data_IF_023444265323
#
_entry.id   IF_023444265323
#
_cell.length_a   1.000
_cell.length_b   1.000
_cell.length_c   1.000
_cell.angle_alpha   90.00
_cell.angle_beta   90.00
_cell.angle_gamma   90.00
#
_symmetry.space_group_name_H-M   'P 1'
#
loop_
_entity.id
_entity.type
_entity.pdbx_description
1 polymer ?
#
# COMPACT_ATOMS: atom_id res chain seq x y z
N UNK A 1 20.39 -5.80 4.14
CA UNK A 1 19.57 -5.73 5.76
C UNK A 1 20.42 -5.33 6.65
N UNK A 2 19.89 -4.37 7.45
CA UNK A 2 20.16 -3.43 8.78
C UNK A 2 19.17 -3.96 9.78
N UNK A 3 19.69 -4.09 10.72
CA UNK A 3 18.56 -3.63 12.64
C UNK A 3 19.37 -2.42 13.14
N UNK A 4 18.40 -1.76 13.40
CA UNK A 4 18.39 -0.74 14.43
C UNK A 4 17.67 -1.40 16.13
N UNK A 5 18.48 -0.70 16.93
CA UNK A 5 17.95 -0.67 18.19
C UNK A 5 17.98 0.71 19.53
N UNK A 6 16.27 0.81 18.81
CA UNK A 6 15.99 1.80 19.75
C UNK A 6 15.57 1.35 21.26
N UNK A 7 15.95 2.18 22.15
CA UNK A 7 15.92 2.02 23.43
C UNK A 7 15.95 0.08 23.92
N UNK A 8 16.76 0.16 23.42
CA UNK A 8 17.54 -1.64 23.38
C UNK A 8 16.63 -2.86 22.79
N UNK A 9 15.69 -2.53 21.85
CA UNK A 9 15.12 -3.36 21.57
C UNK A 9 15.32 -3.29 19.86
N UNK A 10 15.38 -5.01 19.10
CA UNK A 10 15.80 -4.97 17.96
C UNK A 10 15.03 -4.89 17.09
N UNK A 11 15.11 -3.89 15.69
CA UNK A 11 13.83 -4.03 15.01
C UNK A 11 14.99 -4.51 13.16
N UNK A 12 14.05 -5.38 12.58
CA UNK A 12 15.17 -5.44 11.37
C UNK A 12 14.38 -4.44 10.61
N UNK A 13 15.63 -3.73 9.84
CA UNK A 13 14.95 -2.99 8.69
C UNK A 13 15.93 -2.88 7.24
N UNK A 14 14.85 -1.61 6.43
CA UNK A 14 16.30 -1.92 4.90
C UNK A 14 16.47 -0.51 4.94
N UNK A 15 17.83 -0.99 4.94
CA UNK A 15 18.51 1.11 4.66
C UNK A 15 18.40 1.69 3.39
N UNK A 16 18.64 2.26 2.83
CA UNK A 16 18.17 3.13 1.42
C UNK A 16 18.94 4.45 1.72
N UNK A 17 20.40 4.05 0.92
CA UNK A 17 21.36 4.91 0.67
C UNK A 17 20.63 6.10 -0.54
N UNK A 18 20.32 7.12 -0.24
CA UNK A 18 19.52 8.07 -1.08
C UNK A 18 20.75 9.32 -1.76
N UNK A 19 21.13 9.86 -3.07
CA UNK A 19 21.56 10.89 -3.14
C UNK A 19 21.03 12.33 -3.13
N UNK A 20 21.56 13.24 -2.27
CA UNK A 20 21.07 14.14 -1.69
C UNK A 20 20.37 15.30 -2.67
N UNK A 21 20.97 14.90 -3.83
CA UNK A 21 20.27 16.17 -5.22
C UNK A 21 18.94 15.10 -6.10
N UNK A 22 18.48 14.28 -5.77
CA UNK A 22 17.38 13.30 -6.12
C UNK A 22 15.97 13.99 -6.16
N UNK A 23 15.31 14.38 -7.40
CA UNK A 23 14.30 14.97 -6.97
C UNK A 23 12.99 13.74 -7.46
N UNK A 24 13.68 12.74 -8.29
CA UNK A 24 12.56 11.74 -8.40
C UNK A 24 11.61 10.98 -7.67
N UNK A 25 12.37 11.14 -6.10
CA UNK A 25 11.70 10.31 -4.84
C UNK A 25 10.64 11.33 -4.22
N UNK A 26 9.52 11.66 -4.83
CA UNK A 26 8.31 12.56 -4.75
C UNK A 26 7.86 11.71 -3.89
N UNK A 27 8.13 11.68 -2.39
CA UNK A 27 6.91 10.94 -0.96
C UNK A 27 6.47 12.05 -0.46
N UNK A 28 5.41 12.49 -1.46
CA UNK A 28 3.96 12.84 -1.48
C UNK A 28 3.52 12.66 -0.32
N UNK A 29 3.59 13.25 1.47
CA UNK A 29 2.17 12.84 1.82
C UNK A 29 1.78 14.03 1.64
N UNK A 30 0.62 13.63 2.06
CA UNK A 30 -0.87 14.53 1.83
C UNK A 30 -0.46 16.32 2.34
N UNK A 31 0.70 16.81 3.09
CA UNK A 31 0.83 18.36 3.85
C UNK A 31 1.36 19.19 2.16
N UNK A 32 0.86 20.16 1.93
CA UNK A 32 1.59 20.87 1.41
C UNK A 32 2.31 21.59 1.23
N UNK A 33 3.05 21.34 2.14
CA UNK A 33 4.96 21.66 2.07
C UNK A 33 5.60 20.24 1.06
N UNK A 34 6.06 20.76 0.39
CA UNK A 34 6.77 19.69 -0.41
C UNK A 34 8.27 19.69 0.16
N UNK A 35 8.50 18.94 1.33
CA UNK A 35 9.82 19.21 1.88
C UNK A 35 10.24 17.51 1.21
N UNK A 36 11.16 18.62 0.16
CA UNK A 36 12.37 17.25 -0.22
C UNK A 36 13.05 16.48 1.08
N UNK A 37 13.03 15.43 0.96
CA UNK A 37 13.63 14.55 2.30
C UNK A 37 15.09 14.48 1.81
N UNK A 38 15.57 14.54 0.69
CA UNK A 38 16.91 14.73 0.34
C UNK A 38 17.47 15.66 0.68
N UNK A 39 16.87 16.64 0.80
CA UNK A 39 17.12 18.15 1.45
C UNK A 39 17.49 18.10 2.97
N UNK A 40 16.86 17.00 3.45
CA UNK A 40 17.53 17.24 4.95
C UNK A 40 18.42 16.30 5.19
N UNK A 41 18.72 15.35 4.64
CA UNK A 41 20.01 14.58 4.93
C UNK A 41 20.89 14.71 4.75
N UNK A 42 21.03 16.53 3.81
CA UNK A 42 22.27 17.38 3.35
C UNK A 42 22.54 17.87 4.02
N UNK A 43 21.77 18.62 5.17
CA UNK A 43 22.31 19.87 5.72
C UNK A 43 22.29 19.18 7.33
N UNK A 44 22.55 18.13 7.54
CA UNK A 44 23.62 17.59 9.25
C UNK A 44 24.96 17.14 8.62
N UNK A 45 25.76 17.60 8.23
CA UNK A 45 26.93 17.65 8.22
C UNK A 45 27.74 17.20 10.11
N UNK A 46 26.92 17.79 10.77
CA UNK A 46 27.31 17.46 12.49
C UNK A 46 27.02 16.78 13.35
N UNK A 47 26.08 15.60 12.39
CA UNK A 47 25.63 14.07 12.37
C UNK A 47 26.66 13.31 12.12
N UNK A 48 26.49 12.00 13.13
CA UNK A 48 27.92 11.03 12.57
C UNK A 48 26.49 10.12 11.31
N UNK A 49 25.37 9.98 11.78
CA UNK A 49 24.45 9.33 10.50
C UNK A 49 23.04 9.87 10.51
N UNK A 50 22.85 10.86 9.73
CA UNK A 50 21.56 11.33 9.66
C UNK A 50 20.58 10.36 8.59
N UNK A 51 19.51 10.15 9.63
CA UNK A 51 18.43 9.10 9.39
C UNK A 51 17.05 9.85 9.56
N UNK A 52 16.54 9.51 8.29
CA UNK A 52 14.74 9.70 7.94
C UNK A 52 14.16 8.37 8.09
N UNK A 53 12.95 8.21 8.95
CA UNK A 53 12.28 7.54 9.25
C UNK A 53 11.03 8.12 8.85
N UNK A 54 9.86 6.39 8.85
CA UNK A 54 8.56 6.93 8.85
C UNK A 54 7.62 6.93 9.98
N UNK A 55 7.15 7.81 10.11
CA UNK A 55 5.86 7.92 11.23
C UNK A 55 5.43 6.98 11.67
N UNK A 56 5.66 5.61 11.03
CA UNK A 56 4.82 4.43 11.97
C UNK A 56 5.97 3.65 12.19
N UNK A 57 7.21 3.67 11.75
CA UNK A 57 8.49 3.36 12.75
C UNK A 57 8.39 4.07 13.89
N UNK A 58 8.41 5.38 13.87
CA UNK A 58 8.87 5.88 14.94
C UNK A 58 7.84 6.18 16.06
N UNK A 59 6.27 6.20 15.75
CA UNK A 59 5.49 5.56 16.83
C UNK A 59 5.67 4.26 17.66
N UNK A 60 6.18 2.91 16.50
CA UNK A 60 6.87 2.08 16.99
C UNK A 60 7.88 1.93 18.04
N UNK A 61 8.68 2.63 17.52
CA UNK A 61 10.53 3.06 18.04
C UNK A 61 10.10 3.68 19.27
N UNK A 62 9.22 4.28 19.36
CA UNK A 62 8.96 5.79 20.33
C UNK A 62 10.43 6.32 20.26
N UNK A 63 10.17 7.04 18.83
CA UNK A 63 11.42 7.59 18.28
C UNK A 63 10.71 9.32 18.03
N UNK A 64 11.83 9.99 17.84
CA UNK A 64 11.49 11.24 17.95
C UNK A 64 12.35 11.79 17.17
N UNK A 65 12.26 13.60 16.52
CA UNK A 65 13.52 13.78 16.33
C UNK A 65 14.23 14.48 16.85
N UNK A 66 15.68 14.11 16.62
CA UNK A 66 16.87 14.15 17.38
C UNK A 66 17.02 13.12 18.52
N UNK A 67 16.19 12.16 18.76
CA UNK A 67 16.66 10.93 18.85
C UNK A 67 17.59 10.42 18.27
N UNK A 68 18.53 9.47 18.87
CA UNK A 68 19.52 8.24 18.41
C UNK A 68 19.50 7.14 18.98
N UNK A 69 20.22 6.33 17.78
CA UNK A 69 19.72 4.89 17.91
C UNK A 69 20.99 4.23 17.26
N UNK A 70 21.12 3.17 17.78
CA UNK A 70 22.39 2.25 17.00
C UNK A 70 21.79 1.69 15.84
N UNK A 71 22.76 1.81 14.84
CA UNK A 71 22.50 0.92 13.42
C UNK A 71 23.44 -0.05 13.30
N UNK A 72 23.23 -1.51 12.94
CA UNK A 72 23.68 -2.56 12.70
C UNK A 72 23.59 -3.23 11.85
N UNK A 73 24.97 -3.37 10.95
CA UNK A 73 24.35 -3.91 9.58
C UNK A 73 25.41 -4.81 9.16
N UNK A 74 25.81 -5.66 7.52
CA UNK A 74 26.09 -6.70 7.48
C UNK A 74 26.95 -5.75 6.49
N UNK A 75 28.12 -5.56 6.16
CA UNK A 75 28.97 -4.98 5.16
C UNK A 75 29.49 -6.63 3.91
N UNK A 76 29.95 -5.44 2.96
CA UNK A 76 30.59 -6.49 1.48
C UNK A 76 31.10 -7.30 1.92
N UNK A 77 31.91 -7.76 2.96
CA UNK A 77 32.91 -8.49 3.54
C UNK A 77 32.20 -9.42 4.74
N UNK A 78 30.85 -9.66 4.67
CA UNK A 78 30.09 -10.01 5.85
C UNK A 78 30.41 -9.82 7.15
N UNK A 79 31.01 -8.33 7.35
CA UNK A 79 31.55 -8.22 9.07
C UNK A 79 30.35 -7.52 9.09
N UNK A 80 29.73 -7.57 10.58
CA UNK A 80 29.08 -6.79 11.60
C UNK A 80 29.51 -5.22 12.00
N UNK A 81 29.12 -4.38 11.76
CA UNK A 81 29.81 -3.24 12.21
C UNK A 81 28.33 -2.95 12.69
N UNK A 82 28.59 -2.04 13.50
CA UNK A 82 27.20 -0.76 14.15
C UNK A 82 28.04 0.63 14.86
N UNK A 83 27.00 1.11 14.34
CA UNK A 83 27.37 2.91 14.91
C UNK A 83 26.11 3.92 14.88
N UNK A 84 26.09 5.13 15.69
CA UNK A 84 25.14 6.13 15.98
C UNK A 84 24.26 6.52 14.93
N UNK A 85 23.01 6.70 15.03
CA UNK A 85 22.24 7.04 13.79
C UNK A 85 21.59 7.89 14.28
N UNK A 86 20.83 9.43 14.02
CA UNK A 86 20.20 10.45 14.80
C UNK A 86 18.82 10.90 13.70
N UNK A 87 17.65 10.40 14.30
CA UNK A 87 16.53 10.86 13.81
C UNK A 87 16.30 12.08 12.99
N UNK A 88 17.29 13.00 11.82
CA UNK A 88 16.78 14.01 11.49
C UNK A 88 15.01 14.89 11.09
N UNK A 89 14.51 13.89 10.69
CA UNK A 89 13.19 13.98 10.57
C UNK A 89 12.34 12.85 10.07
N UNK A 90 11.14 13.11 10.49
CA UNK A 90 9.97 12.06 10.44
C UNK A 90 9.11 12.54 9.46
N UNK A 91 8.58 11.34 8.30
CA UNK A 91 8.06 11.45 7.05
C UNK A 91 6.75 10.63 7.65
N UNK A 92 5.79 11.23 6.64
CA UNK A 92 4.64 10.36 7.01
C UNK A 92 4.46 9.77 5.36
N UNK A 93 4.53 8.48 5.09
CA UNK A 93 4.79 7.84 3.53
C UNK A 93 3.28 6.81 3.82
N UNK A 94 2.31 7.13 2.16
CA UNK A 94 1.55 6.66 2.27
C UNK A 94 1.73 4.96 2.51
N UNK A 95 2.73 4.73 1.92
CA UNK A 95 2.63 2.66 1.63
C UNK A 95 3.43 2.34 3.34
N UNK A 96 2.84 1.89 3.89
CA UNK A 96 2.71 0.96 5.00
C UNK A 96 3.83 0.12 5.55
N UNK A 97 4.51 -0.34 4.37
CA UNK A 97 6.03 -1.37 4.35
C UNK A 97 6.96 -0.21 3.99
N UNK A 98 6.76 0.97 3.62
CA UNK A 98 8.11 1.84 3.70
C UNK A 98 8.19 2.37 5.28
N UNK A 99 6.87 2.88 5.41
CA UNK A 99 6.69 3.75 6.77
C UNK A 99 7.66 2.85 7.78
N UNK A 100 6.90 1.45 7.97
CA UNK A 100 7.54 1.10 9.64
C UNK A 100 8.89 0.06 9.25
N UNK A 101 9.11 -0.34 7.78
CA UNK A 101 10.53 -1.33 7.08
C UNK A 101 11.41 -0.22 6.94
N UNK A 102 11.75 0.58 6.55
CA UNK A 102 12.57 1.64 5.63
C UNK A 102 13.20 2.52 6.48
N UNK A 103 14.90 3.01 6.63
CA UNK A 103 15.02 3.66 7.11
C UNK A 103 15.87 4.28 5.90
N UNK A 104 16.33 5.64 5.89
CA UNK A 104 16.94 6.45 4.53
C UNK A 104 18.00 7.00 5.03
N UNK A 105 19.36 7.32 4.68
CA UNK A 105 20.64 7.79 5.04
C UNK A 105 20.76 8.46 3.87
N UNK A 106 22.00 9.24 3.49
CA UNK A 106 23.02 9.60 2.91
C UNK A 106 23.44 8.87 2.15
N UNK A 107 23.67 8.64 0.59
CA UNK A 107 24.29 7.32 -0.17
C UNK A 107 25.30 6.71 -0.23
N UNK A 108 26.36 8.50 0.26
CA UNK A 108 27.56 8.33 0.29
C UNK A 108 27.79 8.02 1.85
N UNK A 109 27.30 8.05 3.03
CA UNK A 109 27.61 7.26 4.44
C UNK A 109 27.22 5.81 4.07
N UNK A 110 26.22 5.19 3.33
CA UNK A 110 25.60 4.27 2.97
C UNK A 110 26.56 3.33 2.37
N UNK A 111 27.17 4.15 1.07
CA UNK A 111 28.24 3.19 0.86
C UNK A 111 29.93 2.94 1.85
N UNK A 112 30.02 3.98 2.44
CA UNK A 112 30.88 3.71 3.70
C UNK A 112 30.75 2.75 4.56
N UNK A 113 29.39 2.58 4.60
CA UNK A 113 28.88 1.56 5.73
C UNK A 113 29.06 0.08 5.57
N UNK A 114 29.13 0.17 3.95
CA UNK A 114 28.94 -1.35 3.24
C UNK A 114 30.16 -1.54 2.84
N UNK A 115 30.97 -0.90 2.63
CA UNK A 115 32.09 -0.88 2.00
C UNK A 115 32.13 -0.77 0.49
N UNK A 116 31.45 -0.05 -0.14
CA UNK A 116 30.57 -0.22 -1.45
C UNK A 116 30.95 1.13 -2.28
N UNK A 117 32.14 1.29 -2.22
CA UNK A 117 32.58 2.66 -3.28
C UNK A 117 32.25 2.61 -4.57
N UNK A 118 31.49 3.67 -4.80
CA UNK A 118 30.71 4.24 -6.21
C UNK A 118 30.20 3.10 -6.68
N UNK A 119 29.36 2.27 -5.81
CA UNK A 119 28.45 0.96 -6.22
C UNK A 119 27.04 1.43 -5.81
N UNK A 120 25.98 0.99 -6.54
CA UNK A 120 24.65 1.25 -6.19
C UNK A 120 23.80 0.05 -6.73
N UNK A 121 22.89 -0.45 -5.38
CA UNK A 121 22.10 -1.68 -6.09
C UNK A 121 21.00 -1.56 -7.45
N UNK A 122 20.22 0.04 -6.97
CA UNK A 122 19.36 0.39 -7.84
C UNK A 122 19.67 1.82 -8.84
N UNK A 123 19.68 1.98 -10.11
CA UNK A 123 19.48 3.18 -10.93
C UNK A 123 18.16 3.60 -11.19
N UNK A 124 17.39 4.25 -10.76
CA UNK A 124 16.31 5.04 -11.39
C UNK A 124 16.60 6.14 -12.00
N UNK A 125 15.65 6.31 -13.74
CA UNK A 125 15.90 6.79 -14.57
C UNK A 125 14.20 7.40 -15.24
N UNK A 126 14.17 8.69 -15.81
CA UNK A 126 13.04 9.41 -15.87
C UNK A 126 12.65 8.36 -17.46
N UNK A 127 11.59 8.69 -17.54
CA UNK A 127 10.74 8.02 -19.34
C UNK A 127 11.09 9.21 -20.13
N UNK A 128 12.36 8.92 -21.49
CA UNK A 128 13.03 9.68 -22.24
C UNK A 128 14.61 10.07 -22.03
N UNK A 129 15.18 9.02 -21.46
CA UNK A 129 16.01 8.71 -21.65
C UNK A 129 16.13 7.25 -22.20
N UNK A 130 17.21 6.72 -23.52
CA UNK A 130 17.27 5.99 -24.04
C UNK A 130 17.45 4.91 -23.56
N UNK A 131 16.40 3.90 -23.86
CA UNK A 131 16.16 2.28 -23.00
C UNK A 131 18.08 2.28 -23.01
N UNK A 132 18.31 2.10 -21.30
CA UNK A 132 19.60 1.28 -21.32
C UNK A 132 19.60 0.04 -21.45
N UNK A 133 20.16 -0.77 -22.41
CA UNK A 133 19.74 -1.62 -22.79
C UNK A 133 20.59 -2.39 -21.43
N UNK A 134 20.71 -3.49 -21.11
CA UNK A 134 21.31 -4.35 -20.21
C UNK A 134 22.95 -4.67 -20.51
N UNK A 135 23.72 -3.64 -19.72
CA UNK A 135 24.89 -3.59 -20.01
C UNK A 135 25.65 -3.45 -18.99
N UNK A 136 26.96 -4.97 -19.00
CA UNK A 136 27.34 -5.43 -18.01
C UNK A 136 26.20 -6.14 -17.11
N UNK A 137 26.19 -6.28 -15.46
CA UNK A 137 25.92 -6.65 -14.62
C UNK A 137 24.30 -6.41 -14.60
N UNK A 138 23.70 -4.85 -15.02
CA UNK A 138 22.60 -4.22 -15.38
C UNK A 138 21.84 -4.62 -15.71
N UNK A 139 20.45 -4.82 -15.13
CA UNK A 139 19.20 -5.77 -15.82
C UNK A 139 18.25 -4.20 -15.44
N UNK A 140 18.20 -4.08 -16.76
CA UNK A 140 16.58 -2.79 -16.87
C UNK A 140 15.55 -4.28 -16.53
N UNK A 141 15.09 -3.11 -15.41
CA UNK A 141 13.37 -3.58 -15.38
C UNK A 141 12.56 -2.08 -15.31
N UNK A 142 11.31 -2.67 -16.43
CA UNK A 142 10.62 -1.92 -16.54
C UNK A 142 9.31 -1.73 -15.43
N UNK A 143 8.65 -0.74 -15.25
CA UNK A 143 7.57 -0.58 -14.07
C UNK A 143 6.36 -1.78 -14.25
N UNK A 144 6.30 -2.33 -15.54
CA UNK A 144 5.26 -3.46 -15.57
C UNK A 144 6.39 -4.60 -14.92
N UNK A 145 7.12 -4.93 -14.68
CA UNK A 145 8.14 -6.02 -14.72
C UNK A 145 7.90 -6.01 -13.16
N UNK A 146 7.99 -4.61 -12.44
CA UNK A 146 7.92 -4.33 -10.76
C UNK A 146 6.68 -4.43 -10.65
N UNK A 147 5.63 -4.00 -11.26
CA UNK A 147 4.00 -4.56 -10.73
C UNK A 147 3.80 -5.77 -11.17
N UNK A 148 4.44 -6.55 -11.86
CA UNK A 148 3.87 -7.79 -12.64
C UNK A 148 3.37 -8.61 -11.42
N UNK A 149 3.95 -8.97 -10.51
CA UNK A 149 3.68 -10.14 -9.20
C UNK A 149 2.39 -9.45 -8.54
N UNK A 150 2.16 -7.66 -8.42
CA UNK A 150 0.69 -7.28 -7.91
C UNK A 150 -0.05 -7.83 -8.65
N UNK A 151 0.08 -7.27 -10.06
CA UNK A 151 -1.04 -7.77 -11.16
C UNK A 151 -1.07 -9.40 -11.14
N UNK A 152 -0.62 -9.95 -11.14
CA UNK A 152 -0.44 -11.12 -10.83
C UNK A 152 -1.45 -12.12 -9.09
N UNK A 153 -1.42 -11.61 -8.26
CA UNK A 153 -1.57 -11.80 -7.21
C UNK A 153 -3.49 -11.14 -7.13
N UNK A 154 -3.64 -10.09 -7.87
CA UNK A 154 -5.14 -9.25 -7.96
C UNK A 154 -5.81 -9.91 -9.22
N UNK A 155 -4.68 -11.15 -10.13
CA UNK A 155 -5.54 -11.83 -10.91
C UNK A 155 -6.17 -12.71 -10.35
N UNK A 156 -5.60 -13.70 -9.70
CA UNK A 156 -5.72 -14.64 -8.70
C UNK A 156 -6.73 -14.61 -7.56
N UNK A 157 -6.90 -13.40 -7.08
CA UNK A 157 -7.97 -12.99 -6.10
C UNK A 157 -9.57 -12.65 -6.55
N UNK A 158 -9.36 -12.82 -8.31
CA UNK A 158 -10.46 -11.97 -8.81
C UNK A 158 -11.89 -13.46 -9.26
N UNK A 159 -11.50 -14.85 -9.14
CA UNK A 159 -12.42 -15.43 -9.47
C UNK A 159 -12.60 -15.65 -7.83
N UNK A 160 -12.24 -15.60 -6.69
CA UNK A 160 -12.89 -15.74 -5.54
C UNK A 160 -13.74 -14.68 -5.08
N UNK A 161 -13.33 -13.85 -5.66
CA UNK A 161 -14.30 -12.48 -5.68
C UNK A 161 -15.50 -12.15 -6.24
N UNK A 162 -15.27 -12.66 -7.66
CA UNK A 162 -16.69 -13.44 -8.34
C UNK A 162 -17.74 -14.14 -7.50
N UNK A 163 -17.19 -15.53 -7.04
CA UNK A 163 -17.82 -16.74 -6.43
C UNK A 163 -18.22 -15.31 -4.74
N UNK A 164 -18.24 -15.02 -4.50
CA UNK A 164 -18.27 -14.21 -3.32
C UNK A 164 -19.38 -13.33 -3.57
N UNK A 165 -19.48 -12.57 -4.67
CA UNK A 165 -20.28 -11.50 -5.11
C UNK A 165 -21.54 -12.98 -5.59
N UNK A 166 -21.99 -12.95 -6.18
CA UNK A 166 -22.38 -14.50 -6.82
C UNK A 166 -23.19 -14.67 -5.32
N UNK A 167 -22.38 -15.41 -4.24
CA UNK A 167 -23.03 -15.61 -3.06
C UNK A 167 -24.13 -14.89 -2.60
N UNK A 168 -23.53 -13.71 -2.26
CA UNK A 168 -24.35 -12.45 -1.83
C UNK A 168 -25.71 -12.13 -2.68
N UNK A 169 -25.45 -11.98 -4.47
CA UNK A 169 -26.57 -11.81 -4.51
C UNK A 169 -27.54 -12.98 -4.53
N UNK A 170 -27.23 -14.15 -4.47
CA UNK A 170 -28.16 -15.06 -3.96
C UNK A 170 -28.74 -15.03 -2.59
N UNK A 171 -28.33 -14.92 -1.95
CA UNK A 171 -28.72 -14.21 -0.69
C UNK A 171 -29.81 -13.19 -0.48
N UNK A 172 -29.05 -12.17 -1.16
CA UNK A 172 -30.03 -11.11 -1.26
C UNK A 172 -31.47 -11.67 -1.95
N UNK A 173 -31.32 -12.19 -3.18
CA UNK A 173 -32.34 -12.38 -4.09
C UNK A 173 -33.33 -13.62 -2.88
N UNK A 174 -32.67 -14.22 -2.08
CA UNK A 174 -33.78 -14.94 -1.05
C UNK A 174 -34.18 -14.73 -0.40
N UNK A 175 -33.43 -13.39 0.24
CA UNK A 175 -34.32 -12.35 0.77
C UNK A 175 -35.13 -11.29 0.22
N UNK A 176 -35.35 -10.99 -0.77
CA UNK A 176 -36.36 -9.77 -1.58
C UNK A 176 -37.60 -11.79 -1.74
N UNK A 177 -37.05 -12.60 -2.00
CA UNK A 177 -38.31 -13.57 -2.36
C UNK A 177 -38.93 -13.85 -1.02
N UNK A 178 -38.11 -14.20 -0.05
CA UNK A 178 -39.39 -14.34 1.64
C UNK A 178 -39.80 -13.27 1.66
N UNK A 179 -39.49 -11.70 1.68
CA UNK A 179 -40.45 -11.01 1.44
C UNK A 179 -41.59 -10.99 0.77
N UNK A 180 -41.34 -11.08 -0.73
CA UNK A 180 -42.54 -10.64 -1.41
C UNK A 180 -43.10 -11.93 -1.11
N UNK A 181 -43.09 -13.21 -1.16
CA UNK A 181 -43.93 -14.42 -0.64
C UNK A 181 -44.52 -13.83 0.52
N UNK A 182 -44.11 -13.58 2.15
CA UNK A 182 -44.92 -13.07 2.74
C UNK A 182 -46.34 -11.96 2.90
N UNK A 183 -45.55 -10.94 1.80
CA UNK A 183 -46.36 -9.77 1.14
C UNK A 183 -47.63 -9.77 0.22
N UNK A 184 -47.59 -11.27 -0.56
CA UNK A 184 -48.27 -11.99 -1.04
C UNK A 184 -49.55 -12.84 -0.22
N UNK A 185 -48.84 -13.66 0.31
CA UNK A 185 -50.08 -14.72 1.59
C UNK A 185 -51.19 -13.38 2.27
N UNK A 186 -50.39 -12.24 2.75
CA UNK A 186 -51.16 -10.81 3.62
C UNK A 186 -52.23 -10.41 2.60
N UNK A 187 -52.08 -10.65 0.85
CA UNK A 187 -52.77 -10.05 0.08
C UNK A 187 -53.85 -10.51 -0.36
N UNK A 188 -53.53 -12.26 0.28
CA UNK A 188 -54.71 -13.05 -0.49
C UNK A 188 -56.01 -12.90 -0.77
N UNK A 189 -56.60 -12.06 0.03
CA UNK A 189 -57.96 -11.46 -0.09
C UNK A 189 -58.07 -10.73 -1.29
N UNK A 190 -57.35 -9.87 -1.34
CA UNK A 190 -57.40 -9.08 -2.82
C UNK A 190 -56.87 -9.65 -4.12
N UNK A 191 -56.28 -10.60 -4.07
CA UNK A 191 -56.20 -11.58 -5.15
C UNK A 191 -57.14 -12.37 -5.43
N UNK A 192 -57.86 -12.68 -4.57
CA UNK A 192 -59.24 -13.55 -4.80
C UNK A 192 -60.23 -12.98 -5.39
N UNK A 193 -60.26 -11.46 -4.94
CA UNK A 193 -61.63 -10.58 -5.60
C UNK A 193 -61.25 -10.09 -6.76
N UNK A 194 -60.29 -9.78 -7.09
CA UNK A 194 -59.60 -9.25 -8.54
C UNK A 194 -59.86 -10.77 -9.74
N UNK A 195 -59.35 -12.00 -8.95
CA UNK A 195 -59.38 -12.96 -9.99
C UNK A 195 -61.50 -13.42 -9.72
N UNK A 196 -61.84 -12.95 -9.34
CA UNK A 196 -63.38 -13.34 -9.14
C UNK A 196 -64.30 -12.14 -10.42
N UNK A 197 -63.44 -10.91 -9.86
CA UNK A 197 -63.87 -9.94 -11.19
C UNK A 197 -63.54 -10.21 -12.56
N UNK A 198 -62.66 -11.61 -12.77
CA UNK A 198 -62.49 -11.81 -14.26
C UNK A 198 -61.27 -11.67 -14.73
N UNK A 199 -60.09 -11.00 -13.80
CA UNK A 199 -58.82 -10.87 -13.80
C UNK A 199 -58.15 -12.68 -14.18
N UNK A 200 -57.16 -12.03 -15.04
CA UNK A 200 -56.50 -13.91 -15.32
C UNK A 200 -55.52 -13.47 -14.59
N UNK A 201 -54.74 -14.78 -14.30
CA UNK A 201 -53.74 -15.01 -13.23
C UNK A 201 -52.57 -13.83 -13.51
N UNK A 202 -52.02 -14.15 -15.10
CA UNK A 202 -50.64 -13.39 -15.40
C UNK A 202 -50.93 -11.99 -15.42
N UNK A 203 -52.48 -11.60 -15.54
CA UNK A 203 -52.24 -9.73 -14.99
C UNK A 203 -52.46 -9.59 -13.67
N UNK A 204 -52.62 -10.62 -12.85
CA UNK A 204 -52.44 -10.72 -11.59
C UNK A 204 -50.85 -10.49 -10.90
N UNK A 205 -50.54 -11.27 -11.02
CA UNK A 205 -48.86 -11.25 -11.34
C UNK A 205 -48.40 -10.16 -11.84
N UNK A 206 -48.52 -10.14 -13.32
CA UNK A 206 -48.07 -8.58 -13.65
C UNK A 206 -47.94 -7.39 -12.99
N UNK A 207 -49.37 -7.06 -12.33
CA UNK A 207 -49.82 -5.84 -11.17
C UNK A 207 -49.00 -6.14 -9.94
N UNK A 208 -48.77 -7.24 -9.11
CA UNK A 208 -47.84 -7.28 -8.39
C UNK A 208 -46.42 -7.23 -8.20
N UNK A 209 -46.63 -7.85 -9.27
CA UNK A 209 -44.56 -7.56 -9.73
C UNK A 209 -44.08 -6.37 -10.06
N UNK A 210 -44.66 -5.31 -10.85
CA UNK A 210 -44.75 -3.85 -11.01
C UNK A 210 -45.01 -3.31 -9.19
N UNK A 211 -46.16 -3.41 -8.84
CA UNK A 211 -46.11 -2.60 -7.88
C UNK A 211 -45.05 -3.16 -6.64
N UNK A 212 -44.05 -4.15 -6.65
CA UNK A 212 -43.19 -4.56 -5.82
C UNK A 212 -41.57 -3.58 -6.71
N UNK A 213 -41.61 -3.90 -7.92
CA UNK A 213 -40.47 -3.32 -8.72
C UNK A 213 -40.98 -1.41 -8.12
N UNK A 214 -42.14 -0.98 -8.10
CA UNK A 214 -42.23 0.28 -8.11
C UNK A 214 -42.09 0.78 -6.34
N UNK A 215 -42.42 -0.32 -5.37
CA UNK A 215 -41.79 -0.01 -3.83
C UNK A 215 -40.26 -0.30 -3.93
N UNK A 216 -39.44 -0.71 -4.37
CA UNK A 216 -38.07 -0.88 -4.34
C UNK A 216 -37.37 0.40 -5.05
N UNK A 217 -37.84 1.24 -5.22
CA UNK A 217 -37.18 2.66 -5.77
C UNK A 217 -37.84 3.88 -4.71
#
# INVERSE_FOLDING_TARGET
>A
QASIYPNGRMMPVIMKGIPPEQSIINMEGNNTDKINPTKMLANHDDVEIPVLIGSGMAEKAQLKEGDTFIIRWLDSEKTYDAMEGTVVHIMNTENFKLDIGTIWIPIKKAQNMLNMENEATYVTYNEGVEKIKNSGDWLHRDVNYLISDIEAAIEADKPGNQILFFILLCLTAMGIFNAQVLSIFRRGKEIGTLMALGMTRSRVVGLFTLEGALNSF
#
